data_IF_349801849079
#
_entry.id   IF_349801849079
#
_cell.length_a   1.000
_cell.length_b   1.000
_cell.length_c   1.000
_cell.angle_alpha   90.00
_cell.angle_beta   90.00
_cell.angle_gamma   90.00
#
_symmetry.space_group_name_H-M   'P 1'
#
loop_
_entity.id
_entity.type
_entity.pdbx_description
1 polymer ?
#
# COMPACT_ATOMS: atom_id res chain seq x y z
N UNK A 1 1.20 -69.95 -17.94
CA UNK A 1 0.39 -69.30 -17.18
C UNK A 1 1.67 -68.41 -16.05
N UNK A 2 1.82 -66.95 -16.64
CA UNK A 2 2.47 -66.33 -15.95
C UNK A 2 1.11 -65.23 -15.50
N UNK A 3 1.28 -65.03 -14.28
CA UNK A 3 0.59 -63.95 -13.48
C UNK A 3 1.97 -62.59 -12.58
N UNK A 4 1.48 -61.82 -13.81
CA UNK A 4 1.94 -60.74 -13.75
C UNK A 4 1.52 -59.82 -12.75
N UNK A 5 1.96 -59.55 -11.63
CA UNK A 5 1.08 -58.72 -10.18
C UNK A 5 1.76 -57.49 -10.93
N UNK A 6 1.39 -56.22 -11.21
CA UNK A 6 1.31 -55.61 -11.28
C UNK A 6 1.03 -54.39 -9.93
N UNK A 7 1.53 -54.83 -8.77
CA UNK A 7 0.91 -53.47 -8.15
C UNK A 7 1.84 -52.15 -7.74
N UNK A 8 1.91 -50.96 -8.86
CA UNK A 8 2.07 -50.14 -8.36
C UNK A 8 1.60 -49.24 -7.77
N UNK A 9 2.02 -48.56 -6.83
CA UNK A 9 0.87 -47.88 -6.02
C UNK A 9 0.62 -46.06 -6.95
N UNK A 10 -0.19 -45.96 -6.82
CA UNK A 10 -0.51 -44.45 -7.50
C UNK A 10 0.07 -43.50 -7.24
N UNK A 11 1.26 -42.87 -8.27
CA UNK A 11 2.60 -41.37 -7.86
C UNK A 11 1.45 -40.42 -7.17
N UNK A 12 1.38 -40.21 -6.24
CA UNK A 12 0.85 -39.08 -5.72
C UNK A 12 1.32 -37.80 -6.33
N UNK A 13 0.56 -36.53 -6.33
CA UNK A 13 1.42 -35.54 -6.88
C UNK A 13 2.85 -35.09 -6.04
N UNK A 14 3.81 -34.92 -6.99
CA UNK A 14 5.18 -34.86 -6.38
C UNK A 14 5.15 -33.56 -6.56
N UNK A 15 4.89 -32.80 -5.46
CA UNK A 15 4.95 -31.35 -4.95
C UNK A 15 6.81 -31.04 -5.46
N UNK A 16 7.26 -30.88 -6.98
CA UNK A 16 8.74 -30.57 -6.83
C UNK A 16 9.04 -29.06 -6.80
N UNK A 17 9.48 -29.08 -5.20
CA UNK A 17 10.16 -27.75 -4.69
C UNK A 17 11.40 -27.43 -6.34
N UNK A 18 10.70 -26.62 -6.69
CA UNK A 18 12.49 -26.42 -7.98
C UNK A 18 12.82 -25.35 -6.85
N UNK A 19 13.89 -25.60 -6.53
CA UNK A 19 14.59 -24.72 -5.82
C UNK A 19 15.34 -23.51 -6.77
N UNK A 20 15.26 -23.60 -8.12
CA UNK A 20 15.69 -22.38 -8.56
C UNK A 20 14.45 -21.67 -9.04
N UNK A 21 13.04 -22.01 -9.35
CA UNK A 21 12.30 -21.42 -8.91
C UNK A 21 12.14 -20.24 -8.15
N UNK A 22 12.47 -21.56 -6.68
CA UNK A 22 12.16 -20.57 -5.38
C UNK A 22 13.14 -19.21 -5.44
N UNK A 23 14.62 -19.65 -5.66
CA UNK A 23 15.76 -18.43 -5.37
C UNK A 23 15.16 -17.48 -7.16
N UNK A 24 14.83 -17.43 -8.32
CA UNK A 24 14.05 -16.71 -9.05
C UNK A 24 13.21 -15.91 -8.20
N UNK A 25 12.16 -16.14 -7.72
CA UNK A 25 11.21 -15.45 -7.16
C UNK A 25 11.79 -15.17 -5.46
N UNK A 26 12.83 -15.10 -4.47
CA UNK A 26 13.63 -14.56 -3.61
C UNK A 26 13.91 -13.64 -4.08
N UNK A 27 15.16 -13.66 -5.18
CA UNK A 27 15.45 -12.40 -6.07
C UNK A 27 14.71 -11.15 -6.30
N UNK A 28 13.43 -11.98 -7.56
CA UNK A 28 12.72 -10.60 -7.86
C UNK A 28 12.13 -10.26 -6.58
N UNK A 29 11.39 -10.82 -5.55
CA UNK A 29 11.05 -10.39 -4.58
C UNK A 29 12.02 -9.17 -3.78
N UNK A 30 13.50 -9.34 -3.63
CA UNK A 30 14.21 -8.56 -3.21
C UNK A 30 14.71 -7.47 -3.84
N UNK A 31 14.72 -7.65 -5.42
CA UNK A 31 14.62 -6.47 -6.07
C UNK A 31 13.32 -5.48 -6.36
N UNK A 32 11.66 -5.90 -5.83
CA UNK A 32 11.29 -5.61 -5.39
C UNK A 32 11.23 -4.31 -4.62
N UNK A 33 11.63 -5.17 -3.52
CA UNK A 33 11.61 -4.54 -2.20
C UNK A 33 12.88 -3.55 -1.73
N UNK A 34 14.23 -3.70 -2.91
CA UNK A 34 15.07 -2.57 -2.55
C UNK A 34 14.60 -1.40 -3.62
N UNK A 35 13.40 -1.67 -5.05
CA UNK A 35 12.78 -0.50 -5.66
C UNK A 35 11.88 0.16 -4.72
N UNK A 36 11.08 -0.22 -3.95
CA UNK A 36 10.04 0.11 -2.87
C UNK A 36 11.15 1.20 -1.47
N UNK A 37 11.94 0.72 -1.10
CA UNK A 37 12.41 1.27 -0.02
C UNK A 37 13.80 2.55 -1.00
N UNK A 38 14.06 2.14 -2.00
CA UNK A 38 14.84 3.81 -2.52
C UNK A 38 13.76 4.95 -3.33
N UNK A 39 12.54 4.07 -3.30
CA UNK A 39 11.42 5.15 -3.83
C UNK A 39 11.42 5.77 -2.64
N UNK A 40 11.16 5.21 -1.25
CA UNK A 40 10.95 5.69 0.06
C UNK A 40 11.23 6.64 0.48
N UNK A 41 12.94 6.26 -0.10
CA UNK A 41 14.08 7.22 0.65
C UNK A 41 14.03 8.53 -0.52
N UNK A 42 13.61 8.00 -1.52
CA UNK A 42 13.80 9.27 -2.35
C UNK A 42 12.90 10.86 -2.25
N UNK A 43 11.97 10.21 -2.11
CA UNK A 43 10.89 10.80 -1.33
C UNK A 43 10.72 11.25 -0.24
N UNK A 44 11.25 10.95 0.82
CA UNK A 44 11.03 11.84 1.75
C UNK A 44 13.10 12.85 1.95
N UNK A 45 13.74 12.03 1.20
CA UNK A 45 15.21 13.13 0.99
C UNK A 45 14.59 14.18 0.01
N UNK A 46 14.74 13.42 -1.01
CA UNK A 46 14.31 14.82 -2.27
C UNK A 46 13.61 14.57 -3.26
N UNK A 47 12.29 14.84 -2.35
CA UNK A 47 10.61 14.56 -3.00
C UNK A 47 10.70 15.53 -4.78
N UNK A 48 10.94 16.32 -4.95
CA UNK A 48 10.98 16.96 -6.01
C UNK A 48 11.94 16.17 -7.32
N UNK A 49 13.29 15.50 -7.27
CA UNK A 49 13.49 15.01 -7.97
C UNK A 49 12.87 13.65 -8.16
N UNK A 50 12.20 12.84 -7.25
CA UNK A 50 11.79 12.00 -7.11
C UNK A 50 10.69 11.83 -7.46
N UNK A 51 9.88 13.13 -7.62
CA UNK A 51 8.07 13.40 -8.44
C UNK A 51 8.81 13.60 -10.11
N UNK A 52 9.88 14.11 -10.60
CA UNK A 52 10.20 14.25 -12.03
C UNK A 52 10.50 12.88 -12.45
N UNK A 53 11.15 11.74 -11.31
CA UNK A 53 11.33 10.66 -12.17
C UNK A 53 10.42 9.81 -12.10
N UNK A 54 9.44 10.01 -11.54
CA UNK A 54 8.17 9.35 -11.12
C UNK A 54 7.10 9.84 -12.66
N UNK A 55 7.69 10.94 -12.71
CA UNK A 55 6.81 11.50 -13.98
C UNK A 55 7.17 10.68 -15.29
N UNK A 56 8.44 11.26 -15.40
CA UNK A 56 8.78 10.53 -16.76
C UNK A 56 8.94 8.68 -16.73
N UNK A 57 8.11 7.82 -15.61
CA UNK A 57 7.83 6.85 -15.85
C UNK A 57 6.26 5.99 -16.62
N UNK A 58 6.47 5.35 -17.74
CA UNK A 58 5.79 4.68 -18.25
C UNK A 58 5.11 3.22 -17.38
N UNK A 59 3.94 3.88 -16.83
CA UNK A 59 3.18 2.94 -15.95
C UNK A 59 2.20 3.16 -16.17
N UNK A 60 0.97 2.12 -15.58
CA UNK A 60 -0.11 2.13 -15.98
C UNK A 60 -0.41 1.62 -14.15
N UNK A 61 -2.42 2.53 -13.79
CA UNK A 61 -2.81 2.46 -12.67
C UNK A 61 -2.67 1.11 -11.70
N UNK A 62 -3.03 -0.08 -12.51
CA UNK A 62 -2.95 -1.68 -12.27
C UNK A 62 -1.61 -1.88 -12.08
N UNK A 63 -0.91 -1.47 -12.45
CA UNK A 63 0.70 -1.62 -12.44
C UNK A 63 1.24 -1.53 -11.08
N UNK A 64 0.30 -0.12 -10.73
CA UNK A 64 1.06 1.22 -9.40
C UNK A 64 0.27 0.43 -8.43
N UNK A 65 -0.99 0.15 -8.51
CA UNK A 65 -1.67 -0.59 -7.75
C UNK A 65 -1.12 -2.12 -7.31
N UNK A 66 -0.95 -3.07 -7.89
CA UNK A 66 -0.77 -4.08 -8.02
C UNK A 66 1.09 -4.32 -7.37
N UNK A 67 1.79 -3.53 -8.32
CA UNK A 67 3.03 -3.94 -7.84
C UNK A 67 3.35 -2.84 -7.52
N UNK A 68 3.07 -1.95 -6.66
CA UNK A 68 3.88 -0.70 -5.48
C UNK A 68 3.19 -0.86 -4.19
N UNK A 69 1.73 -0.37 -4.51
CA UNK A 69 0.82 -0.21 -3.15
C UNK A 69 0.34 -1.85 -2.62
N UNK A 70 0.03 -2.91 -3.01
CA UNK A 70 -0.68 -3.75 -2.70
C UNK A 70 0.76 -4.57 -1.98
N UNK A 71 2.07 -4.23 -1.72
CA UNK A 71 3.24 -4.83 -0.83
C UNK A 71 3.36 -4.04 0.26
N UNK A 72 3.04 -2.23 0.23
CA UNK A 72 3.05 -1.53 0.93
C UNK A 72 2.00 -1.91 2.05
N UNK A 73 0.99 -1.72 1.43
CA UNK A 73 -0.75 -1.87 2.22
C UNK A 73 -0.64 -2.88 3.33
N UNK A 74 0.13 -4.31 2.99
CA UNK A 74 0.40 -5.38 3.34
C UNK A 74 1.08 -5.21 5.01
N UNK A 75 1.62 -4.68 5.03
CA UNK A 75 2.59 -3.97 5.86
C UNK A 75 1.93 -3.65 7.52
N UNK A 76 0.96 -2.49 7.59
CA UNK A 76 0.25 -2.70 8.41
C UNK A 76 -0.71 -3.43 9.32
N UNK A 77 -1.55 -4.25 8.46
CA UNK A 77 -2.27 -5.71 8.89
C UNK A 77 -0.89 -6.62 8.84
N UNK A 78 -0.68 -7.03 8.89
CA UNK A 78 0.82 -8.05 9.16
C UNK A 78 1.77 -8.05 10.53
N UNK A 79 1.76 -6.57 10.41
CA UNK A 79 2.22 -6.21 11.49
C UNK A 79 1.76 -6.08 13.02
N UNK A 80 0.03 -5.73 12.63
CA UNK A 80 -0.94 -5.82 14.03
C UNK A 80 -1.30 -7.14 13.65
N UNK A 81 -1.28 -8.27 12.86
CA UNK A 81 -1.31 -9.45 13.32
C UNK A 81 0.32 -9.90 14.42
N UNK A 82 1.25 -9.73 13.79
CA UNK A 82 2.73 -10.20 14.81
C UNK A 82 2.25 -9.42 16.31
N UNK A 83 2.10 -8.37 16.05
CA UNK A 83 2.11 -7.32 17.33
C UNK A 83 1.09 -7.83 18.22
N UNK A 84 -0.37 -8.14 17.69
CA UNK A 84 -1.17 -8.73 18.86
C UNK A 84 -0.93 -10.19 19.13
N UNK A 85 -0.05 -11.02 18.22
CA UNK A 85 0.33 -12.67 19.05
C UNK A 85 1.67 -12.11 19.95
N UNK A 86 2.56 -11.20 19.93
CA UNK A 86 3.45 -11.23 20.43
C UNK A 86 3.10 -11.00 22.19
N UNK A 87 1.58 -9.47 22.11
CA UNK A 87 1.37 -9.02 23.78
C UNK A 87 0.12 -10.14 23.94
N UNK A 88 -0.02 -10.56 23.55
CA UNK A 88 -1.26 -11.80 23.99
C UNK A 88 -2.89 -11.64 23.58
N UNK A 89 -2.64 -10.28 22.88
CA UNK A 89 -4.27 -9.72 22.15
C UNK A 89 -4.47 -10.80 21.46
N UNK A 90 -4.88 -11.49 20.86
CA UNK A 90 -5.00 -12.91 20.52
C UNK A 90 -5.90 -14.11 21.24
N UNK A 91 -5.69 -13.97 22.47
CA UNK A 91 -5.86 -14.39 23.04
C UNK A 91 -7.76 -14.60 23.55
N UNK A 92 -7.88 -13.18 22.90
CA UNK A 92 -9.51 -12.37 23.06
C UNK A 92 -9.93 -12.56 21.70
N UNK A 93 -9.52 -12.80 20.73
CA UNK A 93 -9.64 -12.83 19.16
C UNK A 93 -9.34 -14.34 18.52
N UNK A 94 -10.33 -15.01 18.18
CA UNK A 94 -10.27 -16.56 17.71
C UNK A 94 -9.30 -16.04 16.03
N UNK A 95 -8.07 -16.86 16.47
CA UNK A 95 -7.00 -16.45 15.06
C UNK A 95 -7.88 -16.62 13.63
N UNK A 96 -8.80 -17.03 12.92
CA UNK A 96 -9.41 -16.68 12.33
C UNK A 96 -10.22 -15.36 11.50
N UNK A 97 -10.17 -14.68 12.53
CA UNK A 97 -11.28 -13.39 12.59
C UNK A 97 -10.07 -12.35 12.66
N UNK A 98 -8.93 -12.64 13.42
CA UNK A 98 -7.88 -11.84 12.86
C UNK A 98 -7.42 -11.50 11.80
N UNK A 99 -7.29 -13.04 10.64
CA UNK A 99 -6.26 -13.03 9.62
C UNK A 99 -7.76 -12.23 8.40
N UNK A 100 -9.45 -12.74 8.78
CA UNK A 100 -10.20 -12.03 8.18
C UNK A 100 -9.75 -11.06 7.97
N UNK A 101 -9.68 -9.78 9.06
CA UNK A 101 -9.88 -8.60 9.68
C UNK A 101 -8.33 -8.10 8.61
N UNK A 102 -7.23 -8.69 8.83
CA UNK A 102 -6.36 -8.75 8.41
C UNK A 102 -6.33 -8.19 6.75
N UNK A 103 -6.73 -9.25 6.22
CA UNK A 103 -7.10 -9.15 4.92
C UNK A 103 -8.02 -8.06 4.28
N UNK A 104 -9.11 -8.40 5.23
CA UNK A 104 -10.05 -7.32 4.84
C UNK A 104 -9.30 -5.32 4.78
N UNK A 105 -8.68 -4.94 5.81
CA UNK A 105 -7.84 -3.96 6.10
C UNK A 105 -6.76 -3.89 4.46
N UNK A 106 -6.18 -4.96 4.43
CA UNK A 106 -5.43 -4.57 3.46
C UNK A 106 -6.27 -4.58 1.80
N UNK A 107 -7.46 -5.02 1.26
CA UNK A 107 -8.43 -5.06 0.41
C UNK A 107 -8.52 -3.65 0.65
N UNK A 108 -9.15 -3.34 1.46
CA UNK A 108 -10.06 -1.68 1.76
C UNK A 108 -9.05 -0.45 1.55
N UNK A 109 -7.53 -0.97 2.08
CA UNK A 109 -6.49 -0.22 2.42
C UNK A 109 -6.02 0.31 0.72
N UNK A 110 -6.31 -0.72 -0.61
CA UNK A 110 -5.59 -0.43 -1.51
C UNK A 110 -6.79 0.21 -2.27
N UNK A 111 -7.78 -0.02 -1.78
CA UNK A 111 -9.30 1.19 -2.34
C UNK A 111 -8.93 2.19 -2.35
N UNK A 112 -8.70 2.44 -1.17
CA UNK A 112 -8.73 3.74 -0.10
C UNK A 112 -7.47 4.50 -1.10
N UNK A 113 -6.74 3.75 -1.50
CA UNK A 113 -5.69 4.62 -2.23
C UNK A 113 -6.30 4.91 -3.72
N UNK A 114 -6.94 4.08 -4.04
CA UNK A 114 -7.22 4.09 -5.63
C UNK A 114 -8.76 5.53 -5.30
N UNK A 115 -9.33 5.83 -4.16
CA UNK A 115 -10.09 6.60 -4.29
C UNK A 115 -9.22 7.82 -4.04
N UNK A 116 -8.23 7.75 -3.00
CA UNK A 116 -8.00 9.02 -3.29
C UNK A 116 -7.23 10.03 -4.30
N UNK A 117 -6.36 8.85 -5.69
CA UNK A 117 -6.38 9.35 -6.40
C UNK A 117 -7.61 9.91 -7.31
N UNK A 118 -8.66 9.41 -7.51
CA UNK A 118 -9.97 9.79 -7.89
C UNK A 118 -9.86 11.01 -7.10
N UNK A 119 -9.84 11.14 -5.91
CA UNK A 119 -10.18 12.03 -4.94
C UNK A 119 -8.92 13.59 -6.20
N UNK A 120 -7.84 13.22 -6.01
CA UNK A 120 -7.03 13.96 -6.30
C UNK A 120 -7.19 14.57 -8.08
N UNK A 121 -7.80 13.83 -8.41
CA UNK A 121 -8.03 14.06 -10.21
C UNK A 121 -9.70 15.02 -9.93
N UNK A 122 -10.34 14.60 -9.24
CA UNK A 122 -11.72 15.60 -9.29
C UNK A 122 -11.63 16.78 -8.76
N UNK A 123 -10.62 17.11 -7.56
CA UNK A 123 -10.21 17.88 -7.32
C UNK A 123 -9.86 19.50 -8.16
N UNK A 124 -8.89 18.87 -9.21
CA UNK A 124 -7.85 19.21 -10.00
C UNK A 124 -8.27 20.25 -10.36
N UNK A 125 -9.56 20.51 -11.00
CA UNK A 125 -10.38 21.91 -11.71
C UNK A 125 -10.24 23.03 -10.18
N UNK A 126 -10.55 22.71 -9.15
CA UNK A 126 -10.96 23.61 -8.01
C UNK A 126 -9.80 24.59 -7.49
N UNK A 127 -8.62 23.88 -8.17
CA UNK A 127 -6.63 24.21 -7.62
C UNK A 127 -6.35 24.51 -8.81
N UNK A 128 -6.64 25.11 -9.81
CA UNK A 128 -6.31 25.17 -11.43
C UNK A 128 -5.35 24.25 -11.27
N UNK A 129 -5.52 23.03 -11.11
CA UNK A 129 -4.55 22.18 -11.15
C UNK A 129 -5.23 21.18 -13.24
N UNK A 130 -4.07 20.76 -14.02
CA UNK A 130 -4.34 19.52 -14.84
C UNK A 130 -4.60 18.41 -14.27
N UNK A 131 -6.19 18.08 -15.16
CA UNK A 131 -6.86 16.19 -14.33
C UNK A 131 -5.67 15.42 -15.56
N UNK A 132 -5.29 14.37 -14.96
CA UNK A 132 -5.01 13.30 -15.07
C UNK A 132 -4.75 12.24 -14.20
N UNK A 133 -5.90 11.34 -14.73
CA UNK A 133 -5.94 9.98 -14.20
C UNK A 133 -4.77 9.05 -13.15
N UNK A 134 -3.83 9.00 -14.34
CA UNK A 134 -2.76 8.39 -13.77
C UNK A 134 -1.62 8.92 -13.54
N UNK A 135 -1.57 10.89 -13.50
CA UNK A 135 -0.96 11.46 -12.38
C UNK A 135 -0.99 11.45 -10.75
N UNK A 136 -2.98 11.69 -11.11
CA UNK A 136 -3.32 11.76 -9.64
C UNK A 136 -3.21 10.61 -9.18
N UNK A 137 -3.19 9.07 -9.25
CA UNK A 137 -2.84 7.80 -8.83
C UNK A 137 -1.91 7.76 -8.85
N UNK A 138 -0.58 8.09 -9.34
CA UNK A 138 0.77 8.34 -9.05
C UNK A 138 1.05 9.42 -7.81
N UNK A 139 0.45 10.22 -7.47
CA UNK A 139 0.28 10.96 -6.52
C UNK A 139 -0.36 10.21 -5.00
N UNK A 140 -1.38 9.76 -5.70
CA UNK A 140 -2.08 9.51 -4.47
C UNK A 140 -1.24 8.14 -3.96
N UNK A 141 -0.64 7.11 -4.53
CA UNK A 141 0.03 6.22 -4.82
C UNK A 141 1.17 6.18 -3.50
N UNK A 142 2.15 6.87 -4.10
CA UNK A 142 3.35 7.32 -3.45
C UNK A 142 3.60 7.96 -2.33
N UNK A 143 2.42 8.95 -2.28
CA UNK A 143 2.58 10.22 -1.08
C UNK A 143 1.68 9.17 0.23
N UNK A 144 1.73 8.37 -0.12
CA UNK A 144 0.93 7.38 1.33
C UNK A 144 2.05 6.42 1.54
N UNK A 145 3.08 6.31 0.68
CA UNK A 145 3.99 5.66 1.21
C UNK A 145 5.00 5.86 2.63
N UNK A 146 4.55 6.47 3.67
CA UNK A 146 4.97 7.24 5.01
C UNK A 146 4.05 6.42 5.87
N UNK A 147 3.07 6.74 5.25
CA UNK A 147 1.79 6.06 6.16
C UNK A 147 2.19 4.43 6.12
N UNK A 148 1.89 3.71 4.76
CA UNK A 148 2.30 2.37 5.14
C UNK A 148 3.04 2.18 5.65
N UNK A 149 4.35 2.42 5.56
CA UNK A 149 5.76 1.85 6.39
C UNK A 149 5.54 2.50 7.62
N UNK A 150 5.52 3.25 8.32
CA UNK A 150 5.06 3.69 9.91
C UNK A 150 3.55 2.51 10.33
N UNK A 151 3.11 1.81 9.37
CA UNK A 151 2.57 0.55 9.96
C UNK A 151 3.16 -0.69 10.60
N UNK A 152 4.68 -0.27 10.48
CA UNK A 152 5.73 -1.45 11.32
C UNK A 152 5.65 -0.83 12.80
N UNK A 153 5.13 0.29 13.21
CA UNK A 153 5.27 0.99 14.72
C UNK A 153 3.86 -0.06 15.36
N UNK A 154 2.86 -0.79 14.48
CA UNK A 154 1.19 -0.98 15.10
C UNK A 154 1.73 -2.61 15.56
N UNK A 155 3.66 -3.23 15.92
CA UNK A 155 4.71 -4.19 16.24
C UNK A 155 3.98 -3.95 17.77
N UNK A 156 4.11 -2.29 18.35
CA UNK A 156 4.12 -1.88 19.50
C UNK A 156 2.73 -0.67 19.79
N UNK A 157 2.36 -0.91 20.40
CA UNK A 157 0.87 -0.11 20.54
C UNK A 157 1.01 0.94 21.35
N UNK A 158 2.20 1.15 22.30
CA UNK A 158 2.30 2.64 22.36
C UNK A 158 2.87 3.74 21.72
N UNK A 159 3.72 3.09 20.39
CA UNK A 159 4.28 4.33 18.84
C UNK A 159 3.14 4.81 17.95
N UNK A 160 1.73 4.42 18.32
CA UNK A 160 0.49 5.57 17.82
C UNK A 160 0.76 6.17 17.34
N UNK A 161 1.32 7.27 18.31
CA UNK A 161 1.41 8.28 18.06
C UNK A 161 2.36 8.76 16.53
N UNK A 162 3.58 7.98 16.12
CA UNK A 162 4.58 8.27 14.90
C UNK A 162 3.54 8.09 14.10
N UNK A 163 2.75 7.51 13.44
CA UNK A 163 1.51 7.64 12.40
C UNK A 163 0.77 9.05 12.29
N UNK A 164 1.40 9.88 13.13
CA UNK A 164 1.18 11.09 12.94
C UNK A 164 1.92 12.19 12.31
N UNK A 165 3.04 11.68 12.29
CA UNK A 165 4.09 12.12 11.47
C UNK A 165 4.20 11.49 10.00
N UNK A 166 3.91 10.45 10.13
CA UNK A 166 3.60 9.80 8.52
C UNK A 166 2.69 10.72 8.36
N UNK A 167 1.45 10.77 8.93
CA UNK A 167 0.41 11.49 7.57
C UNK A 167 0.71 13.12 7.63
N UNK A 168 1.57 13.83 8.45
CA UNK A 168 2.39 15.26 7.83
C UNK A 168 3.63 14.75 6.70
N UNK A 169 4.55 14.01 6.82
CA UNK A 169 4.91 13.28 5.92
C UNK A 169 4.14 13.02 4.78
N UNK A 170 3.00 12.49 4.49
CA UNK A 170 2.25 12.31 3.50
C UNK A 170 1.71 13.78 3.02
N UNK A 171 1.08 14.40 3.64
CA UNK A 171 0.59 15.95 3.07
C UNK A 171 2.11 16.53 2.31
N UNK A 172 3.11 16.48 3.30
CA UNK A 172 4.22 16.71 2.68
C UNK A 172 4.71 16.74 0.76
N UNK A 173 5.20 15.35 1.09
CA UNK A 173 4.80 14.39 0.01
C UNK A 173 4.24 15.00 -1.48
N UNK A 174 2.98 15.20 -0.85
CA UNK A 174 1.45 15.08 -1.61
C UNK A 174 1.74 16.52 -2.28
N UNK A 175 1.83 17.81 -1.53
CA UNK A 175 2.34 18.75 -1.40
C UNK A 175 3.37 19.22 -2.85
N UNK A 176 4.47 18.38 -2.73
CA UNK A 176 5.58 18.50 -3.74
C UNK A 176 5.24 17.87 -4.95
N UNK A 177 4.14 16.98 -5.08
CA UNK A 177 4.36 16.34 -6.23
C UNK A 177 3.30 16.70 -6.94
N UNK A 178 2.13 17.68 -6.59
CA UNK A 178 1.03 18.20 -7.07
C UNK A 178 1.62 19.24 -8.47
N UNK A 179 2.21 19.95 -7.98
CA UNK A 179 3.19 20.92 -8.97
C UNK A 179 3.76 20.16 -10.23
N UNK A 180 4.52 18.96 -9.40
CA UNK A 180 5.05 18.36 -10.53
C UNK A 180 4.17 17.78 -11.85
N UNK A 181 2.94 17.15 -11.33
CA UNK A 181 2.58 15.94 -11.94
C UNK A 181 1.49 16.27 -12.94
N UNK A 182 0.31 17.53 -11.68
CA UNK A 182 -0.65 17.85 -12.04
C UNK A 182 -0.81 19.40 -12.47
N UNK A 183 0.20 20.19 -12.21
CA UNK A 183 0.77 21.33 -12.56
C UNK A 183 0.13 22.26 -11.80
N UNK A 184 -0.27 21.92 -11.01
CA UNK A 184 -1.18 22.84 -9.28
C UNK A 184 0.18 24.19 -9.41
N UNK A 185 -0.40 25.17 -8.95
CA UNK A 185 0.09 26.32 -8.77
C UNK A 185 0.70 26.10 -7.41
N UNK A 186 1.74 26.39 -7.25
CA UNK A 186 2.77 26.43 -5.73
C UNK A 186 2.55 27.04 -4.65
N UNK A 187 1.61 27.64 -4.90
CA UNK A 187 0.53 28.69 -3.72
C UNK A 187 -0.56 27.98 -3.11
N UNK A 188 -1.13 27.11 -4.47
CA UNK A 188 -2.46 26.68 -3.15
C UNK A 188 -2.13 25.11 -3.84
N UNK A 189 -0.75 24.21 -3.61
CA UNK A 189 -0.80 22.81 -3.87
C UNK A 189 -0.75 22.28 -2.64
N UNK A 190 -0.53 23.11 -1.25
CA UNK A 190 -0.61 22.87 0.10
C UNK A 190 -2.51 22.65 0.29
N UNK A 191 -2.86 23.57 -0.19
CA UNK A 191 -4.26 23.60 0.21
C UNK A 191 -4.67 22.46 -0.71
N UNK A 192 -4.11 21.97 -1.29
CA UNK A 192 -4.83 21.21 -2.79
C UNK A 192 -4.68 19.85 -1.77
N UNK A 193 -3.27 19.12 -1.30
CA UNK A 193 -3.01 18.57 -0.79
C UNK A 193 -4.01 18.19 0.63
N UNK A 194 -4.13 19.20 1.71
CA UNK A 194 -4.84 19.63 2.71
C UNK A 194 -6.24 19.09 2.92
N UNK A 195 -6.98 19.59 1.30
CA UNK A 195 -8.26 19.41 1.17
C UNK A 195 -8.47 17.77 0.44
N UNK A 196 -7.78 17.18 -0.21
CA UNK A 196 -7.67 16.14 -0.31
C UNK A 196 -7.46 15.03 0.45
N UNK A 197 -6.60 15.32 1.90
CA UNK A 197 -5.88 14.39 2.86
C UNK A 197 -7.38 14.41 3.54
N UNK A 198 -8.52 15.46 3.81
CA UNK A 198 -9.14 15.56 5.20
C UNK A 198 -10.64 15.04 4.30
N UNK A 199 -10.82 14.96 2.60
CA UNK A 199 -11.61 14.80 2.35
C UNK A 199 -11.33 12.99 1.68
N UNK A 200 -10.44 12.44 2.46
CA UNK A 200 -10.31 11.31 1.98
C UNK A 200 -9.93 10.18 3.68
N UNK A 201 -9.91 10.88 4.69
CA UNK A 201 -9.73 10.92 6.26
C UNK A 201 -11.29 10.29 6.49
N UNK A 202 -12.34 11.74 6.00
CA UNK A 202 -13.77 11.66 6.20
C UNK A 202 -14.28 10.23 5.41
N UNK A 203 -13.65 10.07 3.88
CA UNK A 203 -14.74 8.68 3.62
C UNK A 203 -13.61 7.60 4.09
N UNK A 204 -12.54 7.49 5.03
CA UNK A 204 -12.09 6.53 5.44
C UNK A 204 -12.45 6.22 7.05
N UNK A 205 -13.07 7.15 7.38
CA UNK A 205 -13.71 6.85 8.76
C UNK A 205 -14.76 6.09 8.47
N UNK A 206 -16.12 7.12 7.74
CA UNK A 206 -16.71 6.52 6.92
C UNK A 206 -17.07 4.93 6.49
N UNK A 207 -16.19 4.85 5.67
CA UNK A 207 -16.06 3.38 5.38
C UNK A 207 -15.78 2.63 6.63
N UNK A 208 -14.75 2.93 7.46
CA UNK A 208 -14.27 2.10 8.74
C UNK A 208 -15.47 1.93 9.73
N UNK A 209 -16.58 2.81 9.91
CA UNK A 209 -18.06 2.92 10.71
C UNK A 209 -18.42 2.01 10.20
N UNK A 210 -18.72 1.83 8.84
CA UNK A 210 -19.67 0.84 8.06
C UNK A 210 -19.25 -0.46 8.26
N UNK A 211 -17.86 -0.75 8.33
CA UNK A 211 -17.63 -1.80 8.08
C UNK A 211 -17.38 -2.41 9.54
N UNK A 212 -17.31 -1.43 10.70
CA UNK A 212 -17.26 -2.41 12.30
C UNK A 212 -19.00 -2.54 12.40
N UNK A 213 -20.03 -2.00 11.68
CA UNK A 213 -21.60 -2.44 11.66
C UNK A 213 -22.42 -3.72 11.39
N UNK A 214 -21.36 -4.59 10.18
CA UNK A 214 -21.27 -5.46 9.54
C UNK A 214 -20.32 -6.62 10.19
N UNK A 215 -19.48 -6.69 11.04
CA UNK A 215 -18.67 -7.26 12.31
C UNK A 215 -19.29 -7.54 13.50
#
# INVERSE_FOLDING_TARGET
MSADNENTPPKGPRFNLNVEDAKARAQEAMRKSEFILSRAYGLLREPKKEWEQIKAEDTTVPHILIGYVAPLAAIPPVCDLIGSALFNRLLTIEPGEALVRAVITWVVSIGLVYFLGVLVNVLADTFDADRNELNAQKIAAYSLTPSFLSGVFSLWPPLWWISLFALAAMVYIMHRGLPVLMKAPEDRALSYAASVTIAAAVAGIVLFSLASCVT
#
